data_IF_262814980221
#
_entry.id   IF_262814980221
#
_cell.length_a   1.000
_cell.length_b   1.000
_cell.length_c   1.000
_cell.angle_alpha   90.00
_cell.angle_beta   90.00
_cell.angle_gamma   90.00
#
_symmetry.space_group_name_H-M   'P 1'
#
loop_
_entity.id
_entity.type
_entity.pdbx_description
1 polymer ?
#
# COMPACT_ATOMS: atom_id res chain seq x y z
N UNK A 1 -12.46 10.26 14.09
CA UNK A 1 -11.65 9.18 14.59
C UNK A 1 -11.37 8.43 13.03
N UNK A 2 -9.94 8.48 12.75
CA UNK A 2 -9.28 7.97 11.92
C UNK A 2 -9.13 6.53 11.74
N UNK A 3 -9.97 5.90 10.58
CA UNK A 3 -10.19 4.35 10.51
C UNK A 3 -8.46 4.09 10.54
N UNK A 4 -7.94 3.57 11.49
CA UNK A 4 -7.42 2.27 11.42
C UNK A 4 -7.66 1.08 10.28
N UNK A 5 -7.12 1.33 9.29
CA UNK A 5 -7.01 0.87 8.20
C UNK A 5 -6.26 -0.97 7.73
N UNK A 6 -6.33 -1.67 8.51
CA UNK A 6 -5.63 -2.70 9.02
C UNK A 6 -5.97 -3.86 7.76
N UNK A 7 -5.80 -3.81 6.64
CA UNK A 7 -5.98 -5.05 5.71
C UNK A 7 -5.85 -6.38 6.46
N UNK A 8 -6.40 -7.03 6.89
CA UNK A 8 -5.77 -8.72 7.51
C UNK A 8 -5.03 -8.87 6.79
N UNK A 9 -5.07 -9.30 5.58
CA UNK A 9 -4.07 -9.93 4.78
C UNK A 9 -2.90 -8.86 4.48
N UNK A 10 -2.72 -7.62 4.60
CA UNK A 10 -1.34 -7.50 4.20
C UNK A 10 -0.48 -6.58 5.27
N UNK A 11 -1.50 -6.38 6.60
CA UNK A 11 -1.28 -6.13 7.82
C UNK A 11 -1.21 -4.16 7.87
N UNK A 12 -1.89 -3.89 6.59
CA UNK A 12 -1.91 -2.42 5.98
C UNK A 12 -0.34 -2.10 5.32
N UNK A 13 -0.31 -3.28 4.91
CA UNK A 13 1.56 -2.27 4.30
C UNK A 13 1.35 -2.43 2.49
N UNK A 14 -0.19 -2.99 1.83
CA UNK A 14 -0.46 -3.06 0.77
C UNK A 14 0.28 -4.15 -0.11
N UNK A 15 1.07 -4.57 0.63
CA UNK A 15 2.04 -5.86 -0.33
C UNK A 15 1.88 -7.13 0.44
N UNK A 16 2.00 -8.03 -0.28
CA UNK A 16 2.08 -9.68 0.16
C UNK A 16 3.33 -10.46 0.05
N UNK A 17 3.95 -10.75 1.06
CA UNK A 17 5.17 -11.64 0.44
C UNK A 17 4.61 -12.87 0.40
N UNK A 18 5.10 -14.23 -0.47
CA UNK A 18 4.89 -15.10 -0.69
C UNK A 18 5.82 -16.02 0.30
N UNK A 19 5.71 -17.30 0.16
CA UNK A 19 6.55 -18.20 0.98
C UNK A 19 7.87 -18.57 -0.30
N UNK A 20 7.93 -18.32 -1.18
CA UNK A 20 8.57 -18.41 -2.49
C UNK A 20 9.79 -17.15 -2.91
N UNK A 21 9.39 -16.04 -1.87
CA UNK A 21 9.71 -14.71 -1.80
C UNK A 21 9.52 -13.69 -3.00
N UNK A 22 7.93 -14.13 -3.37
CA UNK A 22 7.50 -13.35 -4.50
C UNK A 22 6.90 -12.51 -3.65
N UNK A 23 6.82 -10.80 -4.16
CA UNK A 23 6.27 -9.90 -3.63
C UNK A 23 5.16 -9.51 -4.47
N UNK A 24 4.24 -9.03 -4.26
CA UNK A 24 3.06 -8.36 -5.24
C UNK A 24 2.24 -7.74 -4.23
N UNK A 25 1.61 -6.70 -4.99
CA UNK A 25 0.54 -5.91 -4.61
C UNK A 25 -0.77 -6.65 -3.91
N UNK A 26 -1.02 -6.28 -2.94
CA UNK A 26 -2.27 -6.74 -2.06
C UNK A 26 -3.63 -7.30 -3.03
N UNK A 27 -3.88 -7.75 -3.71
CA UNK A 27 -5.33 -7.80 -4.26
C UNK A 27 -6.38 -7.73 -3.51
N UNK A 28 -6.92 -7.93 -2.59
CA UNK A 28 -7.82 -7.93 -1.63
C UNK A 28 -7.94 -6.28 -1.52
N UNK A 29 -7.25 -5.63 -1.78
CA UNK A 29 -6.71 -4.07 -1.64
C UNK A 29 -7.32 -3.32 -2.80
N UNK A 30 -6.80 -4.55 -4.15
CA UNK A 30 -7.24 -4.08 -5.46
C UNK A 30 -8.39 -3.89 -5.95
N UNK A 31 -9.19 -5.26 -5.36
CA UNK A 31 -10.73 -5.52 -5.49
C UNK A 31 -11.21 -4.28 -4.67
N UNK A 32 -10.79 -4.17 -3.28
CA UNK A 32 -11.39 -2.87 -2.62
C UNK A 32 -11.30 -1.64 -2.99
N UNK A 33 -10.96 -1.38 -4.07
CA UNK A 33 -10.24 0.13 -4.06
C UNK A 33 -9.35 0.60 -3.06
N UNK A 34 -8.97 -0.02 -2.08
CA UNK A 34 -8.67 0.67 -1.34
C UNK A 34 -7.07 0.47 -1.15
N UNK A 35 -6.17 1.50 -2.30
CA UNK A 35 -4.84 1.28 -2.26
C UNK A 35 -4.33 2.85 -1.43
N UNK A 36 -4.96 3.88 -1.67
CA UNK A 36 -5.29 4.92 -1.34
C UNK A 36 -4.36 5.45 0.51
N UNK A 37 -5.31 4.06 1.31
CA UNK A 37 -4.63 3.56 2.57
C UNK A 37 -3.21 3.15 2.87
N UNK A 38 -2.51 2.90 1.69
CA UNK A 38 -1.11 2.54 2.11
C UNK A 38 0.06 3.52 1.69
N UNK A 39 -0.76 4.82 1.23
CA UNK A 39 0.44 6.17 0.81
C UNK A 39 0.11 6.73 2.28
N UNK A 40 1.11 6.17 3.52
CA UNK A 40 1.07 7.19 4.49
C UNK A 40 2.49 7.83 3.93
N UNK A 41 3.19 7.51 3.38
CA UNK A 41 4.75 8.09 2.77
C UNK A 41 5.48 8.16 1.67
N UNK A 42 4.60 7.76 0.41
CA UNK A 42 4.64 8.37 -0.73
C UNK A 42 4.79 10.30 -0.29
N UNK A 43 5.89 10.21 -0.30
CA UNK A 43 6.16 11.68 -0.80
C UNK A 43 5.50 11.87 -2.31
N UNK A 44 5.00 13.36 -2.40
CA UNK A 44 4.39 13.49 -3.78
C UNK A 44 5.70 13.53 -4.93
N UNK A 45 5.74 13.01 -6.31
CA UNK A 45 7.06 13.24 -6.65
C UNK A 45 7.73 14.68 -6.58
N UNK A 46 6.90 15.73 -6.36
CA UNK A 46 7.84 17.62 -6.23
C UNK A 46 8.08 17.04 -5.01
N UNK A 47 7.53 16.71 -4.08
CA UNK A 47 8.30 16.49 -2.63
C UNK A 47 9.97 15.27 -2.66
N UNK A 48 9.62 14.58 -3.70
CA UNK A 48 11.13 14.47 -4.04
C UNK A 48 12.23 14.67 -4.31
N UNK A 49 11.72 16.03 -5.07
CA UNK A 49 12.49 17.22 -5.93
C UNK A 49 12.57 16.20 -7.37
N UNK A 50 11.88 15.19 -8.05
CA UNK A 50 11.45 14.47 -8.80
C UNK A 50 10.88 14.91 -9.44
N UNK A 51 11.38 16.59 -10.72
CA UNK A 51 10.68 16.84 -11.81
C UNK A 51 10.52 16.11 -12.91
N UNK A 52 9.10 15.66 -12.92
CA UNK A 52 8.71 14.94 -14.07
C UNK A 52 8.35 15.86 -15.35
#
# INVERSE_FOLDING_TARGET
MEKQYNCEKCGGTGRIKEKNGMIHTCFHCLESGGFDQHDKKLKNAQDLGIKL
#
